data_IF_856529596513
#
_entry.id   IF_856529596513
#
_cell.length_a   1.000
_cell.length_b   1.000
_cell.length_c   1.000
_cell.angle_alpha   90.00
_cell.angle_beta   90.00
_cell.angle_gamma   90.00
#
_symmetry.space_group_name_H-M   'P 1'
#
loop_
_entity.id
_entity.type
_entity.pdbx_description
1 polymer ?
#
# COMPACT_ATOMS: atom_id res chain seq x y z
N UNK A 1 19.42 -8.15 -13.20
CA UNK A 1 19.97 -6.78 -12.74
C UNK A 1 21.07 -6.29 -11.65
N UNK A 2 20.39 -7.18 -10.64
CA UNK A 2 21.51 -6.92 -9.35
C UNK A 2 21.06 -5.78 -8.82
N UNK A 3 20.67 -4.57 -9.17
CA UNK A 3 20.27 -3.25 -8.59
C UNK A 3 18.68 -3.66 -7.95
N UNK A 4 18.51 -2.53 -6.70
CA UNK A 4 17.57 -2.85 -6.06
C UNK A 4 16.60 -2.11 -6.74
N UNK A 5 15.28 -2.47 -6.88
CA UNK A 5 13.87 -1.60 -7.72
C UNK A 5 13.48 -1.67 -6.44
N UNK A 6 13.03 0.00 -6.84
CA UNK A 6 11.61 0.73 -5.78
C UNK A 6 10.64 0.00 -6.51
N UNK A 7 9.31 -1.12 -5.44
CA UNK A 7 8.36 -1.02 -6.12
C UNK A 7 7.38 -0.66 -5.54
N UNK A 8 6.80 0.52 -4.80
CA UNK A 8 6.61 1.51 -3.92
C UNK A 8 7.38 1.99 -2.86
N UNK A 9 7.27 3.42 -2.96
CA UNK A 9 8.11 4.14 -1.69
C UNK A 9 6.36 4.07 -0.77
N UNK A 10 6.97 3.99 0.44
CA UNK A 10 5.35 4.31 1.00
C UNK A 10 5.41 6.09 1.42
N UNK A 11 3.77 5.96 1.04
CA UNK A 11 3.29 7.24 1.18
C UNK A 11 3.83 8.26 1.91
N UNK A 12 3.60 9.38 2.52
CA UNK A 12 4.17 10.43 3.39
C UNK A 12 5.68 10.24 4.09
N UNK A 13 6.02 9.20 3.12
CA UNK A 13 7.76 9.08 4.15
C UNK A 13 8.42 10.09 3.48
N UNK A 14 9.90 10.19 4.14
CA UNK A 14 10.82 11.11 3.31
C UNK A 14 11.22 10.59 1.95
N UNK A 15 11.00 9.52 2.05
CA UNK A 15 11.68 8.61 0.98
C UNK A 15 10.45 9.11 -0.30
N UNK A 16 9.28 9.04 0.11
CA UNK A 16 7.94 9.65 -1.13
C UNK A 16 8.17 11.31 -1.29
N UNK A 17 8.31 12.23 -0.17
CA UNK A 17 8.87 13.41 -0.42
C UNK A 17 9.49 13.86 -0.79
N UNK A 18 11.08 13.22 -1.01
CA UNK A 18 12.54 13.52 -1.80
C UNK A 18 12.18 13.02 -2.67
N UNK A 19 10.66 12.57 -4.01
CA UNK A 19 10.56 11.86 -5.01
C UNK A 19 11.09 10.77 -5.58
N UNK A 20 10.85 9.77 -4.54
CA UNK A 20 11.09 8.59 -5.07
C UNK A 20 9.92 8.25 -5.61
N UNK A 21 10.14 7.26 -6.81
CA UNK A 21 8.84 6.72 -7.52
C UNK A 21 9.35 5.16 -7.52
N UNK A 22 7.68 4.52 -7.66
CA UNK A 22 7.71 3.25 -8.53
C UNK A 22 8.51 3.20 -9.60
N UNK A 23 9.54 1.98 -9.67
CA UNK A 23 10.04 1.58 -11.00
C UNK A 23 11.66 2.39 -10.69
N UNK A 24 11.93 2.70 -10.04
CA UNK A 24 13.06 3.59 -9.79
C UNK A 24 14.42 2.03 -9.64
N UNK A 25 15.75 2.38 -9.88
CA UNK A 25 16.81 1.57 -9.57
C UNK A 25 17.83 2.43 -8.72
N UNK A 26 17.51 1.60 -7.37
CA UNK A 26 18.62 1.85 -6.30
C UNK A 26 20.36 1.78 -6.70
N UNK A 27 21.01 2.48 -7.09
CA UNK A 27 22.58 2.28 -7.68
C UNK A 27 23.57 2.77 -6.81
N UNK A 28 23.48 3.45 -5.54
CA UNK A 28 24.17 3.38 -4.67
C UNK A 28 23.26 4.06 -3.71
N UNK A 29 23.70 3.53 -2.47
CA UNK A 29 23.52 4.47 -1.34
C UNK A 29 24.87 5.04 -0.43
N UNK A 30 24.74 6.42 -0.05
CA UNK A 30 25.80 6.95 -0.16
C UNK A 30 27.00 6.80 -1.27
N UNK A 31 28.11 6.89 -0.70
CA UNK A 31 29.35 6.53 -1.61
C UNK A 31 29.02 5.26 -1.80
N UNK A 32 28.48 4.14 -1.39
CA UNK A 32 28.32 2.50 -1.95
C UNK A 32 27.78 2.17 -2.89
N UNK A 33 27.97 1.68 -3.56
CA UNK A 33 27.15 0.77 -4.86
C UNK A 33 26.92 -0.62 -4.06
N UNK A 34 25.13 -0.06 -4.97
CA UNK A 34 24.27 -1.48 -4.48
C UNK A 34 24.15 -3.16 -5.07
N UNK A 35 25.11 -2.64 -6.66
CA UNK A 35 25.52 -3.87 -7.41
C UNK A 35 26.15 -5.13 -6.43
N UNK A 36 24.89 -6.58 -6.50
CA UNK A 36 25.31 -7.50 -6.12
C UNK A 36 25.63 -7.97 -4.52
N UNK A 37 24.93 -6.50 -3.74
CA UNK A 37 24.31 -6.88 -2.81
C UNK A 37 23.18 -7.86 -2.61
N UNK A 38 22.93 -8.20 -1.32
CA UNK A 38 21.88 -8.83 -0.92
C UNK A 38 20.65 -7.79 -0.71
N UNK A 39 19.36 -7.95 -0.99
CA UNK A 39 18.75 -7.17 -0.25
C UNK A 39 18.34 -6.68 1.35
N UNK A 40 19.16 -7.54 2.06
CA UNK A 40 18.47 -7.01 3.66
C UNK A 40 20.45 -6.35 3.92
N UNK A 41 21.57 -6.63 3.20
CA UNK A 41 22.42 -5.66 3.43
C UNK A 41 22.33 -4.22 2.97
N UNK A 42 21.00 -4.26 1.54
CA UNK A 42 20.98 -2.29 1.10
C UNK A 42 20.09 -1.99 2.14
N UNK A 43 18.95 -2.70 2.84
CA UNK A 43 18.03 -2.42 3.91
C UNK A 43 18.65 -1.61 4.98
N UNK A 44 19.73 -2.40 5.25
CA UNK A 44 20.42 -2.43 6.57
C UNK A 44 21.38 -0.96 6.16
N UNK A 45 21.64 -0.49 5.23
CA UNK A 45 22.38 0.96 4.78
C UNK A 45 21.50 1.96 4.51
N UNK A 46 20.04 1.25 4.61
CA UNK A 46 19.18 2.64 4.32
C UNK A 46 19.31 3.09 5.56
N UNK A 47 19.08 1.66 6.72
CA UNK A 47 18.91 1.95 8.43
C UNK A 47 19.73 2.86 8.52
N UNK A 48 19.61 3.55 9.88
CA UNK A 48 20.29 4.58 10.35
C UNK A 48 19.52 5.12 11.39
N UNK A 49 19.97 5.93 12.44
CA UNK A 49 20.05 6.99 13.53
C UNK A 49 18.63 8.07 13.03
N UNK A 50 17.47 8.28 13.92
CA UNK A 50 16.66 8.97 13.25
C UNK A 50 17.16 10.52 12.72
N UNK A 51 16.72 11.27 12.10
CA UNK A 51 17.04 12.61 11.65
C UNK A 51 18.81 12.58 11.17
N UNK A 52 19.49 11.57 10.91
CA UNK A 52 20.41 11.96 10.16
C UNK A 52 20.27 11.56 8.66
N UNK A 53 21.24 12.04 8.21
CA UNK A 53 20.98 12.25 6.15
C UNK A 53 21.18 11.12 5.49
N UNK A 54 20.57 10.96 4.56
CA UNK A 54 21.59 9.53 3.60
C UNK A 54 21.15 10.43 1.94
N UNK A 55 22.22 9.84 0.85
CA UNK A 55 21.95 10.26 -0.38
C UNK A 55 21.64 9.19 -1.02
N UNK A 56 20.44 8.82 -1.63
CA UNK A 56 20.25 8.05 -2.35
C UNK A 56 20.54 7.82 -4.20
N UNK A 57 21.36 7.23 -5.03
CA UNK A 57 21.70 7.84 -6.56
C UNK A 57 20.49 6.68 -6.80
N UNK A 58 19.53 7.02 -7.99
CA UNK A 58 18.63 6.26 -8.02
C UNK A 58 18.79 6.42 -10.35
N UNK A 59 18.52 5.24 -10.69
CA UNK A 59 18.00 5.76 -12.25
C UNK A 59 16.47 5.32 -12.49
N UNK A 60 16.19 6.04 -13.04
CA UNK A 60 14.85 6.05 -13.56
C UNK A 60 14.65 6.34 -15.22
N UNK A 61 13.58 5.30 -15.88
CA UNK A 61 13.11 4.80 -17.06
C UNK A 61 12.87 6.73 -17.33
N UNK A 62 13.11 7.35 -18.44
CA UNK A 62 13.46 8.38 -19.14
C UNK A 62 14.01 9.38 -18.61
N UNK A 63 15.02 9.50 -17.73
CA UNK A 63 16.03 9.92 -17.23
C UNK A 63 17.26 9.80 -17.81
N UNK A 64 18.12 10.70 -18.43
CA UNK A 64 19.50 10.61 -18.94
C UNK A 64 20.62 10.22 -18.00
N UNK A 65 20.25 10.96 -17.11
CA UNK A 65 21.47 11.25 -15.77
C UNK A 65 20.85 10.41 -14.22
N UNK A 66 22.11 9.99 -13.75
CA UNK A 66 21.23 9.34 -12.33
C UNK A 66 21.02 11.01 -11.37
N UNK A 67 20.22 10.37 -10.48
CA UNK A 67 19.57 11.46 -9.79
C UNK A 67 19.93 10.63 -8.37
N UNK A 68 20.62 11.97 -7.94
CA UNK A 68 20.72 12.08 -6.45
C UNK A 68 19.75 12.73 -5.57
N UNK A 69 19.42 12.08 -4.62
CA UNK A 69 17.95 12.56 -3.59
C UNK A 69 18.57 12.07 -2.56
N UNK A 70 18.85 13.05 -1.78
CA UNK A 70 19.35 13.54 -0.16
C UNK A 70 17.44 13.39 0.62
N UNK A 71 17.84 12.18 1.53
CA UNK A 71 16.61 12.11 2.98
C UNK A 71 17.26 11.77 3.97
N UNK A 72 16.18 13.01 5.15
CA UNK A 72 16.16 12.58 6.30
C UNK A 72 15.80 11.55 6.70
N UNK A 73 16.41 10.54 7.30
CA UNK A 73 15.81 9.36 8.32
C UNK A 73 14.68 9.81 9.69
N UNK A 74 13.44 8.89 9.37
CA UNK A 74 12.42 9.39 10.52
C UNK A 74 11.91 7.89 10.71
N UNK A 75 10.92 8.56 11.65
CA UNK A 75 10.56 6.72 11.89
C UNK A 75 9.40 6.91 11.17
N UNK A 76 9.14 5.91 10.77
CA UNK A 76 8.18 5.50 9.43
C UNK A 76 7.35 4.77 10.13
N UNK A 77 6.20 5.31 9.98
CA UNK A 77 4.59 4.67 10.72
C UNK A 77 3.95 4.28 9.51
N UNK A 78 4.09 2.92 9.29
CA UNK A 78 2.85 2.62 7.85
C UNK A 78 1.21 2.16 8.54
N UNK A 79 1.08 3.34 7.61
CA UNK A 79 -0.94 3.35 7.69
C UNK A 79 -0.80 2.56 6.94
N UNK A 80 -1.94 1.45 6.96
CA UNK A 80 -2.48 0.41 6.02
C UNK A 80 -3.38 1.04 5.14
N UNK A 81 -3.79 1.93 5.93
CA UNK A 81 -5.50 2.48 5.19
C UNK A 81 -5.07 4.35 5.15
N UNK A 82 -5.38 5.04 4.18
CA UNK A 82 -5.12 6.27 3.90
C UNK A 82 -7.18 7.00 3.57
N UNK A 83 -7.19 7.64 3.56
CA UNK A 83 -8.38 8.09 2.77
C UNK A 83 -8.96 9.91 3.11
N UNK A 84 -9.42 10.51 2.33
CA UNK A 84 -9.93 11.81 2.49
C UNK A 84 -10.95 11.98 1.50
N UNK A 85 -11.83 12.80 1.76
CA UNK A 85 -12.84 13.54 0.91
C UNK A 85 -12.60 13.94 -0.77
N UNK A 86 -13.43 13.44 -1.69
CA UNK A 86 -13.23 14.05 -2.89
C UNK A 86 -14.55 14.42 -3.31
N UNK A 87 -14.81 15.77 -2.96
CA UNK A 87 -16.29 16.50 -3.73
C UNK A 87 -17.16 15.39 -2.75
N UNK A 88 -18.21 14.56 -3.04
CA UNK A 88 -19.49 13.82 -2.35
C UNK A 88 -18.80 12.24 -2.32
N UNK A 89 -17.97 11.85 -2.47
CA UNK A 89 -17.23 10.56 -2.78
C UNK A 89 -16.41 9.76 -2.08
N UNK A 90 -16.05 9.40 -1.48
CA UNK A 90 -15.37 8.98 -0.11
C UNK A 90 -13.82 8.50 -1.10
N UNK A 91 -12.82 8.80 -0.91
CA UNK A 91 -11.57 7.91 -1.37
C UNK A 91 -10.71 7.21 -0.21
N UNK A 92 -10.68 6.08 -0.91
CA UNK A 92 -9.75 5.23 0.57
C UNK A 92 -8.77 4.60 -0.35
N UNK A 93 -7.18 4.84 0.05
CA UNK A 93 -5.93 4.18 0.03
C UNK A 93 -5.63 2.84 0.87
N UNK A 94 -5.27 1.88 0.33
CA UNK A 94 -5.24 0.93 1.15
C UNK A 94 -3.96 0.38 0.57
N UNK A 95 -2.87 0.60 1.22
CA UNK A 95 -1.37 0.11 1.05
C UNK A 95 -1.18 -1.07 1.19
N UNK A 96 -1.72 -1.49 1.94
CA UNK A 96 -0.93 -3.26 2.06
C UNK A 96 -2.44 -3.93 2.81
N UNK A 97 -1.96 -5.15 3.08
CA UNK A 97 -2.95 -6.08 3.54
C UNK A 97 -2.19 -6.30 5.36
N UNK A 98 -2.00 -5.06 5.72
CA UNK A 98 -1.68 -5.73 7.08
C UNK A 98 -2.75 -5.94 7.92
N UNK A 99 -2.11 -6.51 9.49
CA UNK A 99 -3.26 -6.68 10.80
C UNK A 99 -3.92 -5.63 11.07
N UNK A 100 -3.92 -4.17 10.59
CA UNK A 100 -4.45 -3.01 10.65
C UNK A 100 -5.72 -2.81 9.14
N UNK A 101 -5.90 -3.66 8.59
CA UNK A 101 -6.40 -3.15 7.20
C UNK A 101 -7.70 -3.22 7.41
N UNK A 102 -8.07 -4.39 7.60
CA UNK A 102 -9.52 -4.99 8.40
C UNK A 102 -9.88 -2.96 8.92
N UNK A 103 -9.66 -3.10 10.35
CA UNK A 103 -9.94 -1.82 10.90
C UNK A 103 -10.06 -0.53 10.56
N UNK A 104 -8.70 -0.41 9.33
CA UNK A 104 -8.08 0.92 8.51
C UNK A 104 -9.60 1.29 7.89
N UNK A 105 -10.23 0.28 6.95
CA UNK A 105 -10.85 -0.05 5.93
C UNK A 105 -12.50 0.72 6.76
N UNK A 106 -12.92 -0.12 7.89
CA UNK A 106 -14.16 0.18 8.02
C UNK A 106 -14.08 2.00 9.17
N UNK A 107 -12.90 2.06 9.59
CA UNK A 107 -12.76 3.76 10.06
C UNK A 107 -12.97 4.19 9.11
N UNK A 108 -12.41 4.13 7.80
CA UNK A 108 -12.36 5.00 7.00
C UNK A 108 -13.94 5.30 6.29
N UNK A 109 -14.64 4.23 5.71
CA UNK A 109 -15.64 4.56 5.71
C UNK A 109 -16.62 4.70 6.56
N UNK A 110 -16.81 4.38 7.91
CA UNK A 110 -17.52 4.96 8.77
C UNK A 110 -17.41 6.97 8.70
N UNK A 111 -15.77 7.18 8.87
CA UNK A 111 -15.25 8.42 8.71
C UNK A 111 -15.59 9.57 8.11
N UNK A 112 -15.80 8.80 6.93
CA UNK A 112 -16.48 9.66 5.26
C UNK A 112 -17.65 9.97 4.93
N UNK A 113 -18.67 8.85 5.47
CA UNK A 113 -20.03 8.86 5.63
C UNK A 113 -20.58 9.88 6.54
N UNK A 114 -19.84 9.87 7.88
CA UNK A 114 -19.99 11.03 8.97
C UNK A 114 -19.46 12.52 7.97
N UNK A 115 -18.37 12.32 7.53
CA UNK A 115 -17.83 13.63 7.24
C UNK A 115 -19.02 14.42 6.16
N UNK A 116 -19.14 13.40 4.98
CA UNK A 116 -19.80 13.63 3.42
C UNK A 116 -21.32 14.16 3.70
N UNK A 117 -22.18 13.28 4.85
CA UNK A 117 -23.46 13.19 5.09
C UNK A 117 -23.91 11.70 4.68
N UNK A 118 -24.12 11.07 5.54
CA UNK A 118 -24.90 9.66 4.25
C UNK A 118 -25.53 10.00 3.35
N UNK A 119 -26.70 10.90 2.81
CA UNK A 119 -27.59 11.42 1.66
C UNK A 119 -26.44 12.27 1.44
N UNK A 120 -25.58 12.37 1.09
CA UNK A 120 -24.72 13.39 0.04
C UNK A 120 -23.91 12.42 -0.49
N UNK A 121 -23.26 11.13 -0.26
CA UNK A 121 -22.04 10.25 -0.13
C UNK A 121 -22.81 9.80 -1.19
N UNK A 122 -22.05 9.90 -2.76
CA UNK A 122 -22.05 8.85 -3.89
C UNK A 122 -22.35 7.30 -4.21
N UNK A 123 -20.44 7.53 -3.67
CA UNK A 123 -20.13 6.44 -3.38
C UNK A 123 -18.34 6.36 -3.19
N UNK A 124 -18.00 5.24 -3.22
CA UNK A 124 -16.31 5.20 -2.86
C UNK A 124 -15.44 4.41 -3.79
N UNK A 125 -14.21 5.33 -4.02
CA UNK A 125 -12.94 4.30 -4.69
C UNK A 125 -12.02 4.22 -3.70
N UNK A 126 -11.88 2.74 -3.73
CA UNK A 126 -10.28 1.97 -2.92
C UNK A 126 -9.54 2.02 -3.96
N UNK A 127 -8.68 2.93 -3.40
CA UNK A 127 -7.78 2.93 -4.28
C UNK A 127 -6.09 1.60 -3.72
N UNK A 128 -6.45 0.81 -4.76
CA UNK A 128 -5.02 -0.67 -4.76
C UNK A 128 -4.04 -0.29 -5.53
N UNK A 129 -3.91 0.20 -6.05
CA UNK A 129 -2.19 1.00 -7.12
C UNK A 129 -1.57 0.85 -5.70
N UNK A 130 -0.21 0.17 -6.57
CA UNK A 130 1.01 -0.25 -6.06
C UNK A 130 0.72 -0.40 -4.71
N UNK A 131 -0.40 -2.01 -4.45
CA UNK A 131 -0.21 -2.55 -3.47
C UNK A 131 0.53 -3.15 -3.53
N UNK A 132 1.51 -4.33 -2.67
CA UNK A 132 2.13 -5.13 -2.69
C UNK A 132 1.28 -6.62 -2.34
N UNK A 133 0.50 -6.35 -1.88
CA UNK A 133 -0.59 -7.46 -1.37
C UNK A 133 -0.29 -7.58 0.13
N UNK A 134 -0.09 -9.00 1.11
CA UNK A 134 0.03 -9.13 2.34
C UNK A 134 -0.94 -10.13 3.22
N UNK A 135 -1.01 -9.85 4.28
CA UNK A 135 -2.04 -11.47 4.77
C UNK A 135 -3.87 -11.67 4.03
N UNK A 136 -3.45 -12.64 3.53
CA UNK A 136 -4.19 -13.54 3.04
C UNK A 136 -6.18 -13.34 3.58
N UNK A 137 -6.12 -13.56 5.15
CA UNK A 137 -7.25 -12.88 5.89
C UNK A 137 -7.45 -11.94 5.82
N UNK A 138 -6.31 -11.02 6.07
CA UNK A 138 -6.84 -9.70 5.99
C UNK A 138 -7.44 -9.31 4.78
N UNK A 139 -7.02 -9.50 3.47
CA UNK A 139 -7.46 -9.71 2.33
C UNK A 139 -9.01 -9.77 1.90
N UNK A 140 -9.19 -11.21 2.67
CA UNK A 140 -10.38 -11.75 3.21
C UNK A 140 -11.36 -10.70 3.47
N UNK A 141 -10.88 -10.36 5.04
CA UNK A 141 -11.65 -9.16 5.92
C UNK A 141 -12.14 -8.41 5.28
N UNK A 142 -10.85 -7.34 4.74
CA UNK A 142 -11.28 -6.27 4.10
C UNK A 142 -12.20 -6.53 2.44
N UNK A 143 -12.27 -7.46 1.95
CA UNK A 143 -13.43 -7.74 1.10
C UNK A 143 -14.66 -8.59 1.34
N UNK A 144 -14.71 -9.08 2.53
CA UNK A 144 -15.87 -9.36 3.42
C UNK A 144 -16.69 -7.66 3.35
N UNK A 145 -15.66 -6.56 4.25
CA UNK A 145 -16.78 -5.39 4.05
C UNK A 145 -17.54 -4.90 3.21
N UNK A 146 -17.65 -5.55 1.75
CA UNK A 146 -18.30 -4.49 0.94
C UNK A 146 -19.07 -5.98 0.48
N UNK A 147 -19.34 -6.94 0.90
CA UNK A 147 -19.94 -8.24 -0.08
C UNK A 147 -21.04 -8.75 1.59
N UNK A 148 -22.48 -9.05 0.96
CA UNK A 148 -23.22 -9.19 1.82
C UNK A 148 -23.22 -11.37 1.91
N UNK A 149 -22.30 -11.79 0.44
CA UNK A 149 -22.82 -13.04 0.20
C UNK A 149 -21.90 -13.43 -0.61
N UNK A 150 -21.44 -14.86 -0.49
CA UNK A 150 -20.80 -15.34 -1.98
C UNK A 150 -19.52 -16.03 -0.91
N UNK A 151 -18.62 -16.28 -2.38
CA UNK A 151 -17.26 -16.79 -2.18
C UNK A 151 -16.13 -16.02 -2.37
N UNK A 152 -15.51 -15.78 -1.69
CA UNK A 152 -14.57 -14.18 -1.67
C UNK A 152 -13.31 -15.36 -2.06
N UNK A 153 -12.88 -15.98 -1.58
CA UNK A 153 -11.66 -16.46 -2.11
C UNK A 153 -11.93 -18.48 -2.23
N UNK A 154 -11.68 -19.22 -2.63
CA UNK A 154 -11.07 -20.87 -2.00
C UNK A 154 -9.10 -21.05 -2.44
N UNK A 155 -8.49 -21.66 -1.57
CA UNK A 155 -7.09 -21.91 -1.96
C UNK A 155 -7.44 -23.87 -2.03
N UNK A 156 -6.58 -24.19 -3.01
CA UNK A 156 -6.71 -25.87 -3.08
C UNK A 156 -5.17 -26.22 -3.18
N UNK A 157 -4.97 -27.09 -2.28
CA UNK A 157 -3.96 -27.63 -2.30
C UNK A 157 -3.81 -28.91 -3.08
N UNK A 158 -2.57 -29.37 -3.18
CA UNK A 158 -2.19 -30.99 -4.04
C UNK A 158 -3.29 -31.56 -3.28
N UNK A 159 -3.63 -32.00 -2.83
CA UNK A 159 -4.64 -32.81 -1.79
C UNK A 159 -6.37 -31.90 -2.15
N UNK A 160 -7.31 -33.12 -3.01
CA UNK A 160 -8.29 -32.88 -3.30
C UNK A 160 -9.30 -32.21 -1.50
N UNK A 161 -8.65 -32.24 -0.28
CA UNK A 161 -9.29 -32.22 0.63
C UNK A 161 -9.01 -31.06 1.46
N UNK A 162 -7.36 -30.52 0.87
CA UNK A 162 -6.99 -29.55 1.14
C UNK A 162 -7.07 -28.37 0.55
N UNK A 163 -9.09 -27.74 0.81
CA UNK A 163 -9.33 -26.77 0.80
C UNK A 163 -9.72 -25.34 1.72
N UNK A 164 -9.03 -24.14 1.65
CA UNK A 164 -9.39 -23.77 2.44
C UNK A 164 -10.79 -22.34 1.61
N UNK A 165 -11.73 -22.22 2.48
CA UNK A 165 -12.54 -21.30 2.00
C UNK A 165 -12.87 -19.64 2.54
N UNK A 166 -13.02 -19.25 2.35
CA UNK A 166 -13.16 -17.82 2.50
C UNK A 166 -14.39 -16.93 1.93
N UNK A 167 -15.53 -17.08 2.73
CA UNK A 167 -16.90 -16.73 2.38
C UNK A 167 -17.58 -15.03 2.60
N UNK A 168 -18.24 -14.72 1.83
CA UNK A 168 -18.79 -13.25 2.58
C UNK A 168 -19.81 -13.36 3.72
N UNK A 169 -19.75 -12.22 4.91
CA UNK A 169 -21.07 -12.44 5.54
C UNK A 169 -21.81 -10.72 5.22
N UNK A 170 -23.22 -11.37 5.93
CA UNK A 170 -23.64 -10.15 6.09
C UNK A 170 -22.90 -8.64 6.71
N UNK A 171 -23.21 -7.76 6.11
CA UNK A 171 -22.92 -6.20 6.63
C UNK A 171 -21.75 -5.41 5.70
N UNK A 172 -22.59 -5.36 4.42
CA UNK A 172 -22.04 -4.23 3.21
C UNK A 172 -21.46 -3.35 4.34
N UNK A 173 -20.36 -2.52 5.14
CA UNK A 173 -20.29 -1.07 5.30
C UNK A 173 -20.73 0.15 4.36
N UNK A 174 -20.62 -0.30 3.38
CA UNK A 174 -21.21 0.93 1.96
C UNK A 174 -22.47 1.20 2.18
N UNK A 175 -23.62 0.13 2.62
CA UNK A 175 -25.02 0.41 2.56
C UNK A 175 -25.24 0.40 1.05
N UNK A 176 -25.20 -0.37 0.01
CA UNK A 176 -25.16 -0.97 -0.61
C UNK A 176 -24.81 0.28 -1.95
N UNK A 177 -23.96 1.38 -1.41
CA UNK A 177 -22.64 2.08 -2.30
C UNK A 177 -22.27 1.77 -3.14
N UNK A 178 -21.94 2.58 -4.89
CA UNK A 178 -20.87 1.61 -5.75
C UNK A 178 -19.61 2.20 -5.29
N UNK A 179 -18.62 1.17 -5.83
CA UNK A 179 -17.47 1.07 -5.22
C UNK A 179 -16.61 0.99 -6.45
N UNK A 180 -15.82 1.60 -6.50
CA UNK A 180 -14.90 1.80 -7.70
C UNK A 180 -13.34 1.41 -7.20
N UNK A 181 -13.15 0.38 -7.37
CA UNK A 181 -11.58 0.03 -7.30
C UNK A 181 -10.32 0.13 -8.58
N UNK A 182 -9.33 0.84 -8.01
CA UNK A 182 -8.27 1.33 -8.70
C UNK A 182 -7.44 -0.03 -8.91
N UNK A 183 -6.05 -0.46 -10.24
CA UNK A 183 -5.62 -1.41 -9.73
C UNK A 183 -4.34 -0.84 -10.51
N UNK A 184 -3.53 -1.40 -10.95
CA UNK A 184 -1.90 -1.10 -12.02
C UNK A 184 -1.98 -2.56 -12.40
#
# INVERSE_FOLDING_TARGET
NGYVKVISPIDDTPAAKAGIRPGDYITHIDDTGVLGLSLQDAVEMLRGPVGSNIIITIVRIGEEDPINVEIKRAIITVRAVRFNREGNVGYIRLISFSEQADKGIKNAVQSLTNEIGESNLVGFILDLRSNPGGLLDQSAKVTDNFLDTGEIVSIKGRNKKDISRFSASRGDITDGKPIIVLIN
#
